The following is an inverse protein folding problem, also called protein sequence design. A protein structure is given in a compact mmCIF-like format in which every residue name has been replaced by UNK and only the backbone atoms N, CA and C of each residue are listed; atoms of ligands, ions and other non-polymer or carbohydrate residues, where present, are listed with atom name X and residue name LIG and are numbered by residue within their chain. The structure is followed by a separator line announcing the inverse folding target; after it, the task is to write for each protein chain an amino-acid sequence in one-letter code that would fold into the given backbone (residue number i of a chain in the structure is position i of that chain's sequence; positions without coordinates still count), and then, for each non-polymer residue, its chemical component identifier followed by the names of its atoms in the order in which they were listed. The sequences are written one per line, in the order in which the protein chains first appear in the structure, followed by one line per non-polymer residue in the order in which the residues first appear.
data_IF_728710969745
#
_entry.id   IF_728710969745
#
_cell.length_a   1.000
_cell.length_b   1.000
_cell.length_c   1.000
_cell.angle_alpha   90.00
_cell.angle_beta   90.00
_cell.angle_gamma   90.00
#
_symmetry.space_group_name_H-M   'P 1'
#
loop_
_entity.id
_entity.type
_entity.pdbx_description
1 polymer ?
#
# COMPACT_ATOMS: atom_id res chain seq x y z
N UNK A 1 -1.38 23.59 7.07
CA UNK A 1 -0.51 23.33 7.65
C UNK A 1 -0.42 22.18 8.27
N UNK A 2 1.19 21.70 7.72
CA UNK A 2 1.31 20.28 8.16
C UNK A 2 2.35 19.74 8.80
N UNK A 3 2.57 19.13 10.15
CA UNK A 3 3.55 18.93 11.17
C UNK A 3 4.02 16.96 11.03
N UNK A 4 4.87 16.44 10.71
CA UNK A 4 5.46 15.49 10.02
C UNK A 4 6.61 14.80 11.45
N UNK A 5 6.57 13.93 11.56
CA UNK A 5 7.83 13.28 13.21
C UNK A 5 7.61 11.86 12.64
N UNK A 6 9.29 11.58 12.46
CA UNK A 6 9.08 10.12 11.81
C UNK A 6 10.48 9.46 12.28
N UNK A 7 10.20 8.82 12.74
CA UNK A 7 11.70 7.69 13.46
C UNK A 7 11.37 6.40 12.43
N UNK A 8 13.06 5.98 12.19
CA UNK A 8 12.91 4.63 11.69
C UNK A 8 14.38 4.02 11.93
N UNK A 9 14.12 2.78 12.93
CA UNK A 9 14.97 2.03 13.21
C UNK A 9 15.04 0.74 12.26
N UNK A 10 16.75 0.31 12.24
CA UNK A 10 16.72 -1.05 11.50
C UNK A 10 17.66 -1.77 12.13
N UNK A 11 17.33 -2.73 12.37
CA UNK A 11 18.27 -3.85 13.08
C UNK A 11 18.81 -5.07 12.17
N UNK A 12 19.60 -5.14 12.47
CA UNK A 12 20.59 -5.87 11.71
C UNK A 12 20.59 -6.20 10.01
N UNK A 13 20.26 -5.08 9.54
CA UNK A 13 20.54 -4.51 8.20
C UNK A 13 18.99 -5.65 7.70
N UNK A 14 18.02 -5.77 8.39
CA UNK A 14 16.98 -6.94 8.06
C UNK A 14 15.50 -6.19 8.41
N UNK A 15 15.95 -6.06 9.74
CA UNK A 15 14.73 -5.66 10.74
C UNK A 15 14.20 -3.83 10.89
N UNK A 16 12.83 -3.54 10.51
CA UNK A 16 12.30 -2.08 10.14
C UNK A 16 11.31 -1.86 10.73
N UNK A 17 12.00 -1.03 11.79
CA UNK A 17 11.04 -0.65 12.70
C UNK A 17 10.34 1.07 12.75
N UNK A 18 9.60 1.59 12.37
CA UNK A 18 8.83 2.70 12.18
C UNK A 18 8.18 3.16 13.29
N UNK A 19 8.12 4.63 14.06
CA UNK A 19 6.96 5.04 14.41
C UNK A 19 6.85 6.54 13.61
N UNK A 20 5.51 7.09 13.65
CA UNK A 20 5.76 8.25 12.79
C UNK A 20 3.95 9.21 13.53
N UNK A 21 4.31 10.35 13.39
CA UNK A 21 3.28 11.09 13.91
C UNK A 21 3.14 12.36 12.78
N UNK A 22 1.80 12.30 12.12
CA UNK A 22 1.52 13.62 11.30
C UNK A 22 0.47 14.64 11.72
N UNK A 23 0.32 15.55 12.04
CA UNK A 23 -0.63 16.59 11.99
C UNK A 23 -0.86 17.53 11.07
N UNK A 24 -2.61 17.42 10.84
CA UNK A 24 -2.60 18.62 9.50
C UNK A 24 -3.26 19.41 9.85
N UNK A 25 -3.52 20.66 9.93
CA UNK A 25 -4.39 21.96 10.04
C UNK A 25 -5.24 21.97 8.28
N UNK A 26 -6.75 22.66 8.54
CA UNK A 26 -7.01 22.73 7.42
C UNK A 26 -7.20 21.46 6.57
N UNK A 27 -7.24 19.95 6.60
CA UNK A 27 -6.96 19.04 5.88
C UNK A 27 -8.62 19.15 5.44
N UNK A 28 -8.27 19.09 3.95
CA UNK A 28 -8.93 19.36 2.69
C UNK A 28 -9.49 17.77 2.53
N UNK A 29 -10.93 17.33 3.06
CA UNK A 29 -11.71 16.19 2.80
C UNK A 29 -12.73 16.32 1.78
N UNK A 30 -12.90 15.37 0.68
CA UNK A 30 -14.13 15.05 -0.31
C UNK A 30 -15.00 14.47 0.51
N UNK A 31 -16.13 15.22 0.57
CA UNK A 31 -17.55 14.35 1.45
C UNK A 31 -18.35 14.72 -0.02
N UNK A 32 -19.15 13.71 0.59
CA UNK A 32 -20.39 13.14 -0.46
C UNK A 32 -21.69 12.85 0.80
N UNK A 33 -22.88 13.96 -0.22
CA UNK A 33 -24.06 13.56 0.61
C UNK A 33 -25.14 13.19 -0.55
N UNK A 34 -25.97 12.85 -0.08
CA UNK A 34 -27.49 12.74 -0.85
C UNK A 34 -28.17 13.84 -0.42
N UNK A 35 -28.82 14.81 -1.38
CA UNK A 35 -29.84 15.51 -1.27
C UNK A 35 -31.00 15.10 -1.40
N UNK A 36 -31.68 15.31 -0.40
CA UNK A 36 -33.56 15.32 0.00
C UNK A 36 -34.24 15.50 -0.96
N UNK A 37 -34.28 16.61 -1.74
CA UNK A 37 -34.68 17.16 -2.59
C UNK A 37 -34.40 16.38 -4.10
N UNK A 38 -33.63 15.79 -4.43
CA UNK A 38 -33.29 14.87 -5.71
C UNK A 38 -32.98 13.86 -5.64
N UNK A 39 -32.63 13.03 -6.32
CA UNK A 39 -31.83 11.81 -6.85
C UNK A 39 -30.59 11.97 -6.85
N UNK A 40 -29.56 12.45 -6.40
CA UNK A 40 -28.48 13.33 -6.78
C UNK A 40 -27.47 12.84 -5.42
N UNK A 41 -26.59 13.12 -5.88
CA UNK A 41 -24.96 12.43 -4.88
C UNK A 41 -24.56 13.89 -5.51
N UNK A 42 -24.17 15.11 -4.54
CA UNK A 42 -23.21 16.30 -4.05
C UNK A 42 -21.81 15.85 -3.80
N UNK A 43 -21.10 16.01 -4.96
CA UNK A 43 -19.52 15.88 -4.72
C UNK A 43 -19.09 17.05 -3.41
N UNK A 44 -18.60 17.11 -2.81
CA UNK A 44 -17.99 18.73 -2.12
C UNK A 44 -16.56 18.38 -1.28
N UNK A 45 -15.59 19.44 -1.48
CA UNK A 45 -14.47 19.48 -1.08
C UNK A 45 -14.76 20.63 0.07
N UNK A 46 -14.64 19.65 1.53
CA UNK A 46 -14.72 20.52 2.69
C UNK A 46 -12.94 20.95 3.38
N UNK A 47 -12.88 22.05 4.30
CA UNK A 47 -11.73 21.68 5.60
C UNK A 47 -12.08 21.52 6.65
N UNK A 48 -11.55 19.90 7.07
CA UNK A 48 -11.84 20.04 8.50
C UNK A 48 -10.55 20.89 9.32
N UNK A 49 -10.79 20.92 10.46
CA UNK A 49 -9.96 21.76 11.39
C UNK A 49 -8.50 20.92 11.78
N UNK A 50 -8.67 19.59 11.37
CA UNK A 50 -7.64 19.05 11.85
C UNK A 50 -7.75 17.54 11.46
N UNK A 51 -6.24 17.02 11.19
CA UNK A 51 -6.30 15.96 11.22
C UNK A 51 -5.30 14.76 12.15
N UNK A 52 -5.07 14.18 12.73
CA UNK A 52 -3.81 13.60 13.11
C UNK A 52 -3.93 11.90 12.93
N UNK A 53 -2.30 11.82 12.98
CA UNK A 53 -2.51 10.18 12.93
C UNK A 53 -0.88 10.07 13.32
N UNK A 54 -0.46 9.10 14.23
CA UNK A 54 0.19 8.18 14.77
C UNK A 54 0.22 7.13 14.70
N UNK A 55 1.63 6.44 13.96
CA UNK A 55 1.51 4.89 13.83
C UNK A 55 2.77 4.23 14.08
N UNK A 56 2.73 2.83 14.26
CA UNK A 56 4.00 2.19 14.46
C UNK A 56 3.85 0.82 13.37
N UNK A 57 5.18 0.82 12.88
CA UNK A 57 4.99 -0.41 11.84
C UNK A 57 6.32 -1.01 11.86
N UNK A 58 6.30 -2.43 11.81
CA UNK A 58 7.36 -3.28 11.90
C UNK A 58 7.27 -4.43 10.89
N UNK A 59 8.54 -4.42 9.93
CA UNK A 59 9.16 -5.10 8.71
C UNK A 59 9.67 -6.33 9.36
N UNK A 60 10.01 -7.24 9.38
CA UNK A 60 9.94 -8.88 9.66
C UNK A 60 10.47 -9.66 8.51
N UNK A 61 11.10 -10.03 7.90
CA UNK A 61 11.66 -11.02 7.41
C UNK A 61 12.21 -12.11 7.49
N UNK A 62 11.57 -13.43 7.10
CA UNK A 62 12.10 -14.89 7.69
C UNK A 62 12.48 -15.34 6.48
N UNK A 63 13.70 -16.25 6.43
CA UNK A 63 13.77 -17.09 5.41
C UNK A 63 14.14 -18.63 5.93
N UNK A 64 13.62 -19.63 4.99
CA UNK A 64 13.59 -21.00 5.21
C UNK A 64 14.74 -21.55 4.57
N UNK A 65 16.20 -21.22 4.70
CA UNK A 65 17.03 -21.96 3.40
C UNK A 65 16.77 -21.25 2.22
N UNK A 66 16.76 -21.76 1.41
CA UNK A 66 16.83 -20.92 0.03
C UNK A 66 15.57 -21.66 -0.70
N UNK A 67 14.06 -22.03 0.05
CA UNK A 67 12.99 -22.34 -0.78
C UNK A 67 12.45 -21.21 -0.44
N UNK A 68 12.32 -20.50 0.69
CA UNK A 68 11.18 -19.63 1.26
C UNK A 68 11.68 -18.49 1.92
N UNK A 69 11.74 -17.20 0.62
CA UNK A 69 11.82 -15.82 1.36
C UNK A 69 10.63 -15.32 1.89
N UNK A 70 10.52 -15.11 3.03
CA UNK A 70 9.06 -13.98 3.94
C UNK A 70 9.50 -12.89 4.17
N UNK A 71 8.39 -12.26 4.17
CA UNK A 71 8.50 -10.59 4.89
C UNK A 71 7.08 -10.36 5.79
N UNK A 72 7.14 -10.02 6.78
CA UNK A 72 5.58 -9.67 7.70
C UNK A 72 5.93 -8.63 8.02
N UNK A 73 4.92 -7.75 7.60
CA UNK A 73 4.75 -6.23 8.06
C UNK A 73 3.39 -6.08 8.45
N UNK A 74 3.73 -5.96 9.78
CA UNK A 74 2.40 -5.17 10.70
C UNK A 74 2.45 -3.38 11.06
N UNK A 75 1.17 -3.33 10.88
CA UNK A 75 0.97 -1.42 10.52
C UNK A 75 0.22 -1.06 11.33
N UNK A 76 0.34 -0.47 12.55
CA UNK A 76 -0.90 -0.06 13.62
C UNK A 76 -0.91 1.49 13.78
N UNK A 77 -1.96 1.94 13.34
CA UNK A 77 -2.35 3.86 13.51
C UNK A 77 -3.27 3.77 14.07
N UNK A 78 -3.20 4.92 14.92
CA UNK A 78 -4.20 5.74 15.60
C UNK A 78 -4.41 6.81 14.64
N UNK A 79 -5.68 7.10 14.48
CA UNK A 79 -6.32 8.29 13.32
C UNK A 79 -7.51 9.02 14.19
N UNK A 80 -7.05 10.41 14.12
CA UNK A 80 -7.98 11.35 14.70
C UNK A 80 -8.41 12.45 13.56
N UNK A 81 -10.11 12.82 13.18
CA UNK A 81 -9.80 14.17 12.43
C UNK A 81 -11.49 14.52 13.31
N UNK A 82 -11.30 15.90 13.59
CA UNK A 82 -11.83 16.89 13.69
C UNK A 82 -12.50 17.76 13.10
N UNK A 83 -13.51 19.03 13.04
CA UNK A 83 -14.02 19.54 13.17
C UNK A 83 -15.56 20.03 13.42
N UNK A 84 -15.33 21.62 13.74
CA UNK A 84 -15.99 21.82 14.78
C UNK A 84 -17.66 22.63 14.33
N UNK A 85 -17.33 22.80 12.61
CA UNK A 85 -18.56 23.39 11.37
C UNK A 85 -18.62 22.63 10.57
N UNK A 86 -18.57 21.47 10.37
CA UNK A 86 -19.26 20.34 9.79
C UNK A 86 -20.71 20.19 9.18
N UNK A 87 -21.15 20.90 8.34
CA UNK A 87 -22.50 21.54 8.30
C UNK A 87 -23.38 21.30 9.33
N UNK A 88 -22.99 22.04 10.27
CA UNK A 88 -23.53 22.49 11.69
C UNK A 88 -23.29 21.52 12.80
N UNK A 89 -22.79 20.19 12.29
CA UNK A 89 -22.68 18.96 13.17
C UNK A 89 -21.20 19.12 13.50
N UNK A 90 -21.01 18.73 15.14
CA UNK A 90 -19.84 18.81 15.37
C UNK A 90 -19.42 17.15 14.92
N UNK A 91 -18.14 17.41 14.37
CA UNK A 91 -17.55 16.20 13.81
C UNK A 91 -15.99 15.66 14.67
N UNK A 92 -16.46 14.47 15.21
CA UNK A 92 -15.04 13.83 15.70
C UNK A 92 -14.99 12.85 15.76
N UNK A 93 -14.23 12.12 15.06
CA UNK A 93 -13.69 10.69 14.91
C UNK A 93 -12.32 10.02 15.27
N UNK A 94 -12.38 9.43 16.10
CA UNK A 94 -11.24 9.03 16.41
C UNK A 94 -11.18 6.86 16.59
N UNK A 95 -9.95 6.65 15.66
CA UNK A 95 -10.34 5.35 15.31
C UNK A 95 -8.50 4.67 15.71
N UNK A 96 -8.26 3.27 16.20
CA UNK A 96 -7.40 2.75 15.97
C UNK A 96 -7.67 1.63 14.98
N UNK A 97 -6.54 1.19 13.95
CA UNK A 97 -6.76 0.05 12.93
C UNK A 97 -5.19 -0.30 12.62
N UNK A 98 -5.30 -1.80 12.00
CA UNK A 98 -4.53 -2.40 12.11
C UNK A 98 -4.02 -3.07 10.00
N UNK A 99 -3.32 -3.04 9.60
CA UNK A 99 -2.84 -3.94 8.70
C UNK A 99 -1.67 -4.74 8.60
N UNK A 100 -1.78 -5.82 8.33
CA UNK A 100 -0.70 -7.12 8.73
C UNK A 100 -0.66 -7.35 6.78
N UNK A 101 0.54 -7.47 6.20
CA UNK A 101 1.31 -7.67 4.97
C UNK A 101 1.87 -9.30 4.94
N UNK A 102 1.74 -10.19 4.04
CA UNK A 102 2.98 -11.23 4.37
C UNK A 102 3.14 -11.61 3.10
N UNK A 103 4.32 -11.68 2.71
CA UNK A 103 4.71 -11.89 1.11
C UNK A 103 5.57 -12.99 1.60
N UNK A 104 5.21 -13.91 0.76
CA UNK A 104 6.01 -15.46 0.87
C UNK A 104 6.54 -15.48 -0.78
N UNK A 105 7.95 -16.04 -1.26
CA UNK A 105 8.56 -15.92 -1.99
C UNK A 105 8.92 -17.38 -2.32
N UNK A 106 8.54 -18.80 -2.86
CA UNK A 106 8.65 -20.35 -3.29
C UNK A 106 9.69 -19.88 -4.15
N UNK A 107 10.88 -20.31 -3.71
CA UNK A 107 11.96 -21.07 -5.21
C UNK A 107 11.44 -22.61 -5.49
N UNK A 108 10.45 -22.44 -6.07
CA UNK A 108 10.27 -24.05 -7.07
C UNK A 108 11.37 -24.86 -7.57
N UNK A 109 11.85 -24.26 -8.31
CA UNK A 109 12.80 -24.41 -9.32
C UNK A 109 14.33 -23.30 -9.46
N UNK A 110 15.61 -23.79 -9.36
CA UNK A 110 17.00 -22.86 -9.87
C UNK A 110 17.16 -22.71 -10.79
N UNK A 111 17.01 -23.88 -11.94
CA UNK A 111 17.34 -24.21 -13.16
C UNK A 111 15.96 -24.74 -13.65
N UNK A 112 15.45 -24.63 -14.52
CA UNK A 112 14.97 -22.95 -14.58
C UNK A 112 14.65 -22.43 -13.65
N UNK A 113 14.93 -20.95 -13.44
CA UNK A 113 14.32 -20.21 -12.65
C UNK A 113 12.96 -19.89 -12.11
N UNK A 114 12.25 -20.17 -11.46
CA UNK A 114 11.25 -20.60 -11.31
C UNK A 114 10.99 -20.37 -9.76
N UNK A 115 9.89 -19.37 -9.64
CA UNK A 115 9.66 -18.96 -8.09
C UNK A 115 7.93 -18.52 -8.42
N UNK A 116 7.46 -18.72 -7.34
CA UNK A 116 5.89 -18.29 -6.63
C UNK A 116 5.62 -17.59 -5.59
N UNK A 117 5.24 -16.26 -6.48
CA UNK A 117 5.33 -15.11 -4.91
C UNK A 117 3.39 -15.57 -4.59
N UNK A 118 3.62 -15.41 -3.36
CA UNK A 118 2.33 -15.50 -2.81
C UNK A 118 2.29 -13.74 -1.50
N UNK A 119 1.43 -12.93 -1.75
CA UNK A 119 1.08 -11.65 -0.86
C UNK A 119 -0.32 -11.84 -0.49
N UNK A 120 -0.56 -12.05 0.83
CA UNK A 120 -2.18 -11.67 1.65
C UNK A 120 -1.82 -10.59 2.24
N UNK A 121 -2.88 -9.88 2.20
CA UNK A 121 -3.09 -8.48 3.16
C UNK A 121 -4.43 -8.25 3.87
N UNK A 122 -4.38 -7.90 5.22
CA UNK A 122 -5.54 -7.72 5.56
C UNK A 122 -5.54 -6.15 6.33
N UNK A 123 -6.50 -6.14 6.73
CA UNK A 123 -7.08 -4.28 7.02
C UNK A 123 -7.99 -4.53 7.72
N UNK A 124 -8.11 -4.02 9.10
CA UNK A 124 -9.36 -3.78 10.32
C UNK A 124 -10.18 -2.75 9.83
N UNK A 125 -11.49 -2.32 10.47
CA UNK A 125 -11.97 -1.39 10.04
C UNK A 125 -11.41 -0.10 10.27
N UNK A 126 -11.29 0.98 9.41
CA UNK A 126 -10.73 2.00 9.46
C UNK A 126 -11.79 3.27 9.00
N UNK A 127 -10.80 4.43 9.35
CA UNK A 127 -12.08 5.99 8.74
C UNK A 127 -11.62 7.02 7.59
N UNK A 128 -11.82 7.28 7.15
CA UNK A 128 -11.22 8.32 6.56
C UNK A 128 -12.37 9.62 6.01
N UNK A 129 -11.92 10.85 6.61
CA UNK A 129 -13.26 11.47 6.65
C UNK A 129 -14.50 11.08 7.14
N UNK A 130 -15.16 11.13 6.32
CA UNK A 130 -17.01 10.86 6.61
C UNK A 130 -17.37 9.15 6.08
N UNK A 131 -16.23 8.52 5.42
CA UNK A 131 -16.47 7.50 5.74
C UNK A 131 -15.97 6.30 6.43
N UNK A 132 -16.76 5.44 6.74
CA UNK A 132 -16.34 4.11 7.40
C UNK A 132 -15.91 3.06 6.22
N UNK A 133 -14.69 2.74 6.69
CA UNK A 133 -14.23 1.71 5.72
C UNK A 133 -14.05 0.31 6.11
N UNK A 134 -15.23 -0.71 5.70
CA UNK A 134 -15.12 -2.04 6.53
C UNK A 134 -13.57 -2.89 6.43
N UNK A 135 -13.34 -3.22 7.25
CA UNK A 135 -12.83 -4.69 6.93
C UNK A 135 -12.42 -5.04 5.92
N UNK A 136 -11.04 -5.36 4.98
CA UNK A 136 -11.03 -5.66 4.20
C UNK A 136 -9.64 -7.03 3.87
N UNK A 137 -9.60 -7.20 2.82
CA UNK A 137 -8.20 -8.14 2.34
C UNK A 137 -8.02 -9.17 0.90
N UNK A 138 -6.94 -9.22 1.04
CA UNK A 138 -7.06 -10.23 -0.56
C UNK A 138 -5.57 -10.86 -0.33
N UNK A 139 -4.87 -11.81 -1.54
CA UNK A 139 -4.82 -12.89 -1.94
C UNK A 139 -4.43 -12.45 -3.31
N UNK A 140 -2.49 -12.26 -3.37
CA UNK A 140 -2.09 -11.96 -4.79
C UNK A 140 -1.72 -13.54 -4.99
N UNK A 141 -0.89 -13.90 -6.17
CA UNK A 141 -0.36 -14.65 -6.58
C UNK A 141 0.15 -14.07 -7.82
N UNK A 142 1.79 -14.51 -7.79
CA UNK A 142 2.53 -14.45 -8.86
C UNK A 142 3.73 -15.33 -9.11
N UNK A 143 3.70 -16.13 -10.90
CA UNK A 143 4.37 -17.43 -10.82
C UNK A 143 5.33 -16.17 -12.00
N UNK A 144 6.95 -16.63 -11.15
CA UNK A 144 7.78 -15.69 -12.15
C UNK A 144 8.92 -17.10 -13.42
N UNK A 145 9.10 -17.37 -14.35
CA UNK A 145 9.75 -18.07 -15.13
C UNK A 145 10.83 -17.70 -15.75
N UNK A 146 11.84 -17.53 -15.46
CA UNK A 146 13.31 -17.15 -15.90
C UNK A 146 13.95 -18.38 -16.98
N UNK A 147 14.14 -17.82 -17.96
CA UNK A 147 14.88 -18.87 -18.54
C UNK A 147 15.30 -17.99 -20.03
N UNK A 148 16.48 -18.47 -21.05
CA UNK A 148 17.26 -17.74 -21.75
C UNK A 148 18.23 -17.99 -21.05
N UNK A 149 19.13 -18.44 -19.92
CA UNK A 149 20.07 -17.77 -19.54
C UNK A 149 19.83 -16.39 -18.64
N UNK A 150 18.88 -16.33 -18.20
CA UNK A 150 18.17 -15.41 -17.53
C UNK A 150 17.94 -14.16 -18.51
N UNK A 151 18.15 -14.07 -19.71
CA UNK A 151 17.91 -13.42 -20.65
C UNK A 151 16.30 -12.91 -20.81
N UNK A 152 15.22 -14.01 -20.70
CA UNK A 152 14.18 -13.82 -20.77
C UNK A 152 13.02 -14.37 -19.30
N UNK A 153 12.65 -13.43 -19.15
CA UNK A 153 11.27 -13.78 -17.77
C UNK A 153 10.31 -13.75 -18.11
N UNK A 154 9.02 -14.79 -17.96
CA UNK A 154 7.65 -14.18 -17.98
C UNK A 154 7.05 -14.47 -16.79
N UNK A 155 6.36 -13.65 -16.46
CA UNK A 155 5.74 -13.34 -15.00
C UNK A 155 3.91 -13.47 -15.77
N UNK A 156 3.16 -14.49 -14.58
CA UNK A 156 1.79 -14.94 -14.35
C UNK A 156 1.50 -14.55 -13.81
N UNK A 157 0.55 -13.43 -12.90
CA UNK A 157 0.07 -12.86 -11.68
C UNK A 157 -1.38 -13.09 -12.03
N UNK A 158 -2.13 -13.24 -10.84
CA UNK A 158 -3.44 -12.81 -10.40
C UNK A 158 -3.80 -11.98 -8.96
N UNK A 159 -4.26 -11.12 -9.52
CA UNK A 159 -4.14 -10.17 -8.35
C UNK A 159 -5.85 -10.59 -7.66
N UNK A 160 -6.26 -10.36 -6.02
CA UNK A 160 -6.97 -10.66 -5.49
C UNK A 160 -8.04 -11.78 -6.22
N UNK A 161 -7.28 -13.17 -5.84
CA UNK A 161 -7.58 -14.29 -6.12
C UNK A 161 -9.36 -14.42 -5.78
N UNK A 162 -9.45 -13.87 -4.59
CA UNK A 162 -11.14 -14.15 -3.58
C UNK A 162 -11.92 -13.70 -4.18
N UNK A 163 -11.63 -12.09 -4.31
CA UNK A 163 -12.30 -11.00 -4.78
C UNK A 163 -13.02 -10.44 -3.43
N UNK A 164 -12.34 -10.15 -2.65
CA UNK A 164 -12.08 -10.09 -1.45
C UNK A 164 -11.83 -9.10 -0.96
N UNK A 165 -11.15 -8.36 -2.03
CA UNK A 165 -10.05 -6.73 -1.44
C UNK A 165 -11.00 -5.61 -1.83
N UNK A 166 -12.27 -5.35 -2.18
CA UNK A 166 -12.95 -4.64 -2.11
C UNK A 166 -13.14 -3.86 -0.99
N UNK A 167 -13.22 -2.31 -1.38
CA UNK A 167 -13.70 -1.81 0.01
C UNK A 167 -15.27 -1.35 -0.44
N UNK A 168 -15.95 -1.23 0.22
CA UNK A 168 -17.24 -0.75 0.21
C UNK A 168 -17.29 0.05 1.47
N UNK A 169 -17.19 1.23 1.10
CA UNK A 169 -17.15 2.75 1.80
C UNK A 169 -18.40 2.94 2.41
N UNK A 170 -18.86 3.21 3.62
CA UNK A 170 -20.25 3.62 3.51
C UNK A 170 -20.31 5.13 4.38
N UNK A 171 -21.14 5.65 4.11
CA UNK A 171 -21.79 7.12 5.05
C UNK A 171 -22.46 6.75 6.47
N UNK A 172 -22.20 6.81 7.04
CA UNK A 172 -23.28 6.93 8.23
C UNK A 172 -23.37 8.15 8.96
N UNK A 173 -24.01 9.67 8.93
CA UNK A 173 -23.39 10.55 9.41
C UNK A 173 -24.84 11.47 8.84
N UNK A 174 -25.07 12.06 10.22
CA UNK A 174 -26.52 12.40 10.52
C UNK A 174 -27.75 11.87 9.94
N UNK A 175 -28.13 12.28 9.11
CA UNK A 175 -29.15 11.54 8.40
C UNK A 175 -28.90 11.00 7.07
N UNK A 176 -27.68 10.69 6.24
CA UNK A 176 -26.88 10.47 5.55
C UNK A 176 -26.96 8.58 5.83
N UNK A 177 -26.92 7.59 5.20
CA UNK A 177 -26.38 6.28 4.68
C UNK A 177 -26.62 6.09 3.46
N UNK A 178 -25.53 6.16 2.92
CA UNK A 178 -24.85 5.87 1.90
C UNK A 178 -23.99 4.46 1.58
N UNK A 179 -23.71 3.63 1.17
CA UNK A 179 -22.60 2.88 0.57
C UNK A 179 -22.17 2.77 -1.00
N UNK A 180 -20.62 3.10 -1.05
CA UNK A 180 -20.49 3.17 -2.53
C UNK A 180 -20.16 1.71 -2.41
N UNK A 181 -20.29 1.04 -3.90
CA UNK A 181 -19.86 0.00 -4.57
C UNK A 181 -19.21 0.02 -5.41
N UNK A 182 -18.05 0.13 -4.84
CA UNK A 182 -16.74 -0.10 -6.53
C UNK A 182 -16.68 -1.54 -6.38
N UNK A 183 -16.99 -1.65 -7.90
CA UNK A 183 -16.56 -2.95 -8.68
C UNK A 183 -15.12 -3.29 -8.76
N UNK A 184 -14.70 -3.88 -7.82
CA UNK A 184 -13.23 -5.14 -8.47
C UNK A 184 -13.25 -6.15 -8.74
N UNK A 185 -12.77 -6.17 -9.84
CA UNK A 185 -12.16 -7.48 -10.49
C UNK A 185 -11.01 -8.49 -10.01
N UNK A 186 -11.11 -9.54 -10.16
CA UNK A 186 -9.92 -10.34 -10.08
C UNK A 186 -9.01 -10.11 -11.15
N UNK A 187 -7.72 -9.22 -11.27
CA UNK A 187 -7.13 -9.18 -12.67
C UNK A 187 -6.17 -10.34 -12.47
N UNK A 188 -6.23 -10.86 -14.10
CA UNK A 188 -5.13 -12.42 -14.43
C UNK A 188 -3.96 -11.40 -15.38
N UNK A 189 -3.20 -10.63 -15.55
CA UNK A 189 -2.22 -10.63 -16.21
C UNK A 189 -0.94 -11.63 -16.72
N UNK A 190 0.03 -11.59 -17.62
CA UNK A 190 1.13 -11.59 -17.96
C UNK A 190 2.23 -10.57 -18.57
N UNK A 191 2.91 -11.08 -18.24
CA UNK A 191 4.37 -9.91 -18.64
C UNK A 191 5.56 -10.99 -19.20
N UNK A 192 5.50 -10.21 -20.44
CA UNK A 192 7.52 -10.83 -20.78
C UNK A 192 8.49 -9.82 -20.64
N UNK A 193 9.59 -9.86 -20.40
CA UNK A 193 10.94 -9.07 -20.16
C UNK A 193 11.71 -9.88 -20.73
N UNK A 194 12.22 -9.85 -22.07
CA UNK A 194 13.62 -9.78 -23.17
C UNK A 194 14.75 -8.70 -22.47
N UNK A 195 15.85 -9.22 -22.48
CA UNK A 195 16.99 -8.35 -21.93
C UNK A 195 17.55 -8.56 -23.46
N UNK A 196 18.18 -7.60 -24.15
CA UNK A 196 18.70 -7.31 -25.33
C UNK A 196 19.93 -6.59 -24.85
N UNK A 197 21.14 -7.17 -26.39
CA UNK A 197 22.12 -6.57 -25.75
C UNK A 197 23.30 -7.00 -24.57
N UNK A 198 24.77 -6.71 -24.59
CA UNK A 198 25.35 -7.15 -23.48
C UNK A 198 26.29 -5.46 -24.17
N UNK A 199 25.84 -4.31 -23.40
CA UNK A 199 26.74 -3.16 -23.02
C UNK A 199 27.86 -3.16 -22.57
N UNK A 200 28.79 -3.91 -22.21
CA UNK A 200 29.95 -3.77 -21.49
C UNK A 200 30.51 -2.41 -21.83
N UNK A 201 30.59 -1.83 -20.27
CA UNK A 201 31.33 -0.72 -20.35
C UNK A 201 32.69 -0.72 -20.50
N UNK A 202 33.19 -0.28 -21.38
CA UNK A 202 34.80 -0.07 -21.63
C UNK A 202 35.31 0.69 -20.82
N UNK A 203 35.69 0.19 -19.78
CA UNK A 203 36.99 0.43 -19.01
C UNK A 203 37.42 2.13 -19.99
N UNK A 204 37.01 3.22 -19.18
CA UNK A 204 37.76 4.59 -20.11
C UNK A 204 39.54 4.40 -19.58
N UNK A 205 40.24 3.96 -20.82
CA UNK A 205 41.59 3.95 -20.65
C UNK A 205 42.11 5.53 -19.75
N UNK A 206 42.74 5.45 -18.66
CA UNK A 206 43.10 6.86 -17.82
C UNK A 206 44.10 7.05 -19.21
N UNK A 207 43.96 8.67 -19.52
CA UNK A 207 44.44 9.37 -20.48
C UNK A 207 45.72 9.08 -19.65
N UNK A 208 47.07 9.26 -19.94
CA UNK A 208 48.17 9.25 -19.62
C UNK A 208 48.67 10.83 -19.67
N UNK A 209 48.70 11.02 -18.68
CA UNK A 209 49.48 12.37 -18.26
C UNK A 209 50.52 13.20 -17.87
N UNK A 210 51.44 11.98 -18.37
CA UNK A 210 53.06 11.97 -17.81
C UNK A 210 53.47 13.26 -18.72
N UNK A 211 52.66 13.61 -19.71
CA UNK A 211 53.27 14.12 -20.63
C UNK A 211 53.16 16.26 -20.79
N UNK A 212 52.30 16.75 -19.02
CA UNK A 212 52.04 17.57 -18.90
C UNK A 212 52.55 17.97 -17.63
N UNK A 213 53.88 17.38 -17.35
CA UNK A 213 55.21 18.35 -16.68
C UNK A 213 55.87 18.78 -16.96
#
# INVERSE_FOLDING_TARGET
QEYQLQLTHILKSKYIFSAWFNHTKDYSVQTLYQSSERLVEIYKHLNFNYQQQAGLQASIPFDIKQLLNSRLTLIGVWHHEKDEDFWDIPFNRNICYGIAVLTNTFTLSKKPDLKLTLTGMARSKATQGIYDLPSSGYVNAALRYGFAKGKAVLNLYCNDIFETGQIKPRIRFGTQNVTNDYTCFREIGVSFTYKFGGYREKKREEVDRSRFK
#
